data_IF_473704797446
#
_entry.id   IF_473704797446
#
_cell.length_a   1.000
_cell.length_b   1.000
_cell.length_c   1.000
_cell.angle_alpha   90.00
_cell.angle_beta   90.00
_cell.angle_gamma   90.00
#
_symmetry.space_group_name_H-M   'P 1'
#
loop_
_entity.id
_entity.type
_entity.pdbx_description
1 polymer ?
#
# COMPACT_ATOMS: atom_id res chain seq x y z
N UNK A 1 3.90 9.48 20.86
CA UNK A 1 4.95 9.23 19.46
C UNK A 1 4.08 9.28 18.44
N UNK A 2 4.52 10.07 17.70
CA UNK A 2 3.58 11.25 16.52
C UNK A 2 3.27 9.69 15.68
N UNK A 3 1.91 9.51 15.22
CA UNK A 3 1.51 8.53 14.35
C UNK A 3 0.84 10.07 13.23
N UNK A 4 2.17 10.66 12.85
CA UNK A 4 2.54 11.30 11.69
C UNK A 4 1.52 10.46 10.03
N UNK A 5 0.26 10.93 9.76
CA UNK A 5 0.08 10.77 8.01
C UNK A 5 1.54 10.63 7.52
N UNK A 6 1.86 9.68 6.63
CA UNK A 6 3.10 10.67 5.36
C UNK A 6 2.44 10.24 4.57
N UNK A 7 2.90 11.00 3.37
CA UNK A 7 2.39 10.69 1.93
C UNK A 7 3.53 10.11 1.50
N UNK A 8 3.14 9.01 0.73
CA UNK A 8 4.44 8.07 -0.03
C UNK A 8 3.72 8.70 -1.78
N UNK A 9 4.88 9.73 -2.72
CA UNK A 9 4.69 9.67 -3.79
C UNK A 9 5.46 8.64 -4.52
N UNK A 10 4.90 7.52 -5.60
CA UNK A 10 5.50 6.77 -6.61
C UNK A 10 5.65 7.47 -7.63
N UNK A 11 6.38 7.33 -8.51
CA UNK A 11 6.82 7.92 -9.68
C UNK A 11 7.25 6.60 -10.69
N UNK A 12 6.50 6.45 -11.66
CA UNK A 12 6.60 5.12 -12.67
C UNK A 12 6.61 5.65 -14.25
N UNK A 13 7.70 5.93 -14.52
CA UNK A 13 7.39 6.10 -15.93
C UNK A 13 6.56 7.07 -16.59
N UNK A 14 5.40 7.45 -16.09
CA UNK A 14 4.52 8.22 -16.78
C UNK A 14 3.04 8.13 -15.79
N UNK A 15 3.20 7.51 -14.37
CA UNK A 15 2.62 7.78 -13.69
C UNK A 15 3.25 8.25 -12.42
N UNK A 16 2.39 9.48 -11.66
CA UNK A 16 2.56 9.76 -10.37
C UNK A 16 1.16 9.35 -9.68
N UNK A 17 1.68 8.62 -9.36
CA UNK A 17 0.64 7.83 -7.62
C UNK A 17 0.77 8.46 -6.56
N UNK A 18 0.18 8.93 -5.60
CA UNK A 18 -0.04 9.49 -4.35
C UNK A 18 -0.95 9.35 -3.73
N UNK A 19 -0.45 8.28 -2.50
CA UNK A 19 -1.10 7.80 -1.74
C UNK A 19 -0.52 7.90 -0.12
N UNK A 20 -1.79 8.07 0.84
CA UNK A 20 -1.88 8.13 2.19
C UNK A 20 -1.64 6.85 2.75
N UNK A 21 -0.45 7.06 3.75
CA UNK A 21 0.30 5.82 4.68
C UNK A 21 0.31 6.43 6.20
N UNK A 22 0.56 5.34 6.53
CA UNK A 22 1.65 5.50 8.29
C UNK A 22 2.66 4.64 8.05
N UNK A 23 3.32 5.52 8.35
CA UNK A 23 4.74 5.27 8.96
C UNK A 23 5.95 4.66 10.29
N UNK A 24 6.35 4.10 10.12
CA UNK A 24 6.44 3.88 11.61
C UNK A 24 7.97 2.84 11.76
N UNK A 25 8.86 2.64 12.56
CA UNK A 25 10.12 2.03 12.29
C UNK A 25 10.50 1.94 10.74
N UNK A 26 10.31 0.93 10.15
CA UNK A 26 10.92 -0.05 9.24
C UNK A 26 9.15 -0.07 8.18
N UNK A 27 8.52 -0.23 9.01
CA UNK A 27 6.98 -0.93 8.52
C UNK A 27 6.16 0.51 7.76
N UNK A 28 5.74 0.00 6.68
CA UNK A 28 4.55 0.97 6.09
C UNK A 28 3.12 0.71 6.25
N UNK A 29 2.51 1.36 6.91
CA UNK A 29 0.74 0.59 6.92
C UNK A 29 -0.21 1.38 5.82
N UNK A 30 -0.51 0.41 5.29
CA UNK A 30 -1.12 1.30 3.90
C UNK A 30 -2.63 0.39 3.82
N UNK A 31 -3.38 1.34 3.05
CA UNK A 31 -5.42 0.79 2.94
C UNK A 31 -4.86 -0.30 1.63
N UNK A 32 -5.59 -1.34 1.34
CA UNK A 32 -5.45 -2.07 0.13
C UNK A 32 -6.17 -1.37 -1.03
N UNK A 33 -7.07 -0.18 -1.13
CA UNK A 33 -6.97 0.53 -1.94
C UNK A 33 -6.01 1.37 -2.00
N UNK A 34 -5.22 1.78 -1.10
CA UNK A 34 -3.75 2.46 -1.72
C UNK A 34 -2.83 1.24 -2.57
N UNK A 35 -2.86 0.27 -1.80
CA UNK A 35 -2.02 -0.64 -2.70
C UNK A 35 -2.49 -1.40 -4.18
N UNK A 36 -3.68 -1.10 -3.98
CA UNK A 36 -3.79 -1.50 -5.48
C UNK A 36 -3.65 -0.10 -6.22
N UNK A 37 -3.80 0.95 -5.71
CA UNK A 37 -3.34 2.39 -6.49
C UNK A 37 -2.08 2.42 -6.93
N UNK A 38 -1.21 1.89 -6.06
CA UNK A 38 0.53 1.81 -6.14
C UNK A 38 0.88 1.06 -7.10
N UNK A 39 0.15 -0.10 -6.89
CA UNK A 39 0.62 -1.18 -7.87
C UNK A 39 -0.34 -1.51 -9.40
N UNK A 40 -0.87 -0.47 -9.34
CA UNK A 40 -2.18 -0.64 -10.57
C UNK A 40 -2.89 -1.53 -11.00
N UNK A 41 -3.68 -2.33 -9.63
CA UNK A 41 -4.01 -3.72 -9.92
C UNK A 41 -5.51 -3.59 -9.24
N UNK A 42 -6.68 -4.08 -9.39
CA UNK A 42 -7.51 -4.22 -8.62
C UNK A 42 -7.43 -4.83 -7.25
N UNK A 43 -7.79 -3.72 -6.21
CA UNK A 43 -8.76 -4.21 -4.77
C UNK A 43 -8.45 -5.63 -4.58
N UNK A 44 -9.52 -6.39 -5.19
CA UNK A 44 -9.51 -7.83 -5.11
C UNK A 44 -8.06 -8.71 -5.35
N UNK A 45 -7.61 -8.16 -6.30
CA UNK A 45 -6.14 -8.92 -6.27
C UNK A 45 -5.14 -8.72 -5.33
N UNK A 46 -5.48 -7.54 -4.39
CA UNK A 46 -4.70 -7.13 -3.21
C UNK A 46 -5.62 -8.10 -1.94
N UNK A 47 -6.72 -8.37 -1.88
CA UNK A 47 -7.17 -9.25 -1.03
C UNK A 47 -6.68 -10.62 -1.08
N UNK A 48 -6.84 -11.17 -2.45
CA UNK A 48 -6.69 -12.43 -2.72
C UNK A 48 -4.94 -12.60 -2.42
N UNK A 49 -4.21 -12.27 -2.67
CA UNK A 49 -2.80 -12.07 -2.17
C UNK A 49 -2.79 -12.09 -0.75
N UNK A 50 -2.88 -10.73 0.21
CA UNK A 50 -3.04 -11.37 1.36
C UNK A 50 -3.26 -12.67 1.95
N UNK A 51 -4.54 -12.94 1.37
CA UNK A 51 -5.64 -13.92 2.04
C UNK A 51 -4.75 -15.26 1.84
N UNK A 52 -4.25 -15.49 0.05
CA UNK A 52 -2.72 -16.22 0.19
C UNK A 52 -2.17 -16.42 1.76
N UNK A 53 -1.19 -15.06 1.79
CA UNK A 53 -0.51 -15.20 2.87
C UNK A 53 -0.62 -15.98 4.37
N UNK A 54 -1.65 -15.55 4.41
CA UNK A 54 -2.25 -15.81 6.02
C UNK A 54 -2.55 -16.84 5.68
N UNK A 55 -2.99 -17.75 4.85
CA UNK A 55 -3.36 -19.00 4.64
C UNK A 55 -2.00 -19.67 4.90
N UNK A 56 -1.17 -19.70 3.94
CA UNK A 56 0.33 -20.51 3.84
C UNK A 56 1.61 -20.34 4.71
N UNK A 57 1.63 -18.62 5.12
CA UNK A 57 2.38 -18.84 6.21
C UNK A 57 4.02 -18.74 6.06
#
# INVERSE_FOLDING_TARGET
>A
MANENQFILYQSNNHNVAIDVVIGQDTIWATQKSMAELFSVNKSSISRHLKNIFETG
#
